data_IF_486930477984
#
_entry.id   IF_486930477984
#
_cell.length_a   1.000
_cell.length_b   1.000
_cell.length_c   1.000
_cell.angle_alpha   90.00
_cell.angle_beta   90.00
_cell.angle_gamma   90.00
#
_symmetry.space_group_name_H-M   'P 1'
#
loop_
_entity.id
_entity.type
_entity.pdbx_description
1 polymer ?
#
# COMPACT_ATOMS: atom_id res chain seq x y z
N UNK A 1 -14.99 14.72 -31.80
CA UNK A 1 -14.96 13.72 -31.10
C UNK A 1 -14.20 14.79 -29.79
N UNK A 2 -14.12 15.25 -29.28
CA UNK A 2 -13.20 15.79 -27.88
C UNK A 2 -12.50 14.35 -27.36
N UNK A 3 -11.65 14.27 -27.26
CA UNK A 3 -10.44 12.95 -26.67
C UNK A 3 -11.27 13.03 -25.09
N UNK A 4 -11.65 12.15 -24.51
CA UNK A 4 -12.15 12.66 -22.89
C UNK A 4 -10.75 12.42 -22.21
N UNK A 5 -10.18 13.54 -21.15
CA UNK A 5 -8.53 13.18 -20.75
C UNK A 5 -9.37 11.75 -19.52
N UNK A 6 -8.83 11.19 -19.60
CA UNK A 6 -8.57 9.70 -19.48
C UNK A 6 -8.05 9.55 -18.07
N UNK A 7 -7.06 10.23 -17.77
CA UNK A 7 -6.40 10.43 -16.29
C UNK A 7 -5.78 11.97 -16.02
N UNK A 8 -5.89 12.45 -15.01
CA UNK A 8 -5.10 13.86 -15.18
C UNK A 8 -5.26 14.06 -13.43
N UNK A 9 -4.00 14.54 -12.90
CA UNK A 9 -3.82 14.83 -11.29
C UNK A 9 -2.96 16.03 -11.05
N UNK A 10 -3.89 16.61 -10.03
CA UNK A 10 -3.01 18.17 -10.06
C UNK A 10 -3.07 18.29 -8.50
N UNK A 11 -1.83 18.65 -7.63
CA UNK A 11 -1.25 18.66 -6.53
C UNK A 11 -0.90 20.27 -5.86
N UNK A 12 -1.55 20.30 -4.96
CA UNK A 12 -1.03 21.85 -4.23
C UNK A 12 -0.24 21.09 -2.97
N UNK A 13 -0.04 22.31 -2.29
CA UNK A 13 1.25 21.62 -0.64
C UNK A 13 1.44 23.12 -0.37
N UNK A 14 1.61 22.72 1.02
CA UNK A 14 2.35 23.27 1.76
C UNK A 14 3.52 23.63 2.00
N UNK A 15 4.21 24.94 2.26
CA UNK A 15 5.44 25.16 3.14
C UNK A 15 6.56 23.75 3.20
N UNK A 16 5.51 23.01 3.79
CA UNK A 16 6.42 21.54 4.26
C UNK A 16 6.41 20.36 3.17
N UNK A 17 5.94 20.75 1.60
CA UNK A 17 5.84 20.32 0.93
C UNK A 17 4.96 18.57 1.14
N UNK A 18 4.04 19.10 1.86
CA UNK A 18 2.68 18.12 2.23
C UNK A 18 1.65 18.40 1.67
N UNK A 19 0.67 17.74 0.93
CA UNK A 19 -0.38 17.93 0.02
C UNK A 19 -1.35 18.16 0.64
N UNK A 20 -2.12 19.98 0.06
CA UNK A 20 -2.91 20.09 1.07
C UNK A 20 -4.27 20.22 0.03
N UNK A 21 -3.96 19.86 -1.50
CA UNK A 21 -5.54 19.75 -2.36
C UNK A 21 -4.71 19.06 -3.45
N UNK A 22 -5.43 18.53 -3.73
CA UNK A 22 -5.80 17.03 -5.10
C UNK A 22 -6.39 16.83 -5.80
N UNK A 23 -6.51 17.78 -6.78
CA UNK A 23 -7.52 17.35 -7.94
C UNK A 23 -7.23 16.17 -8.89
N UNK A 24 -8.01 15.40 -8.66
CA UNK A 24 -8.04 14.52 -9.71
C UNK A 24 -9.05 13.99 -11.04
N UNK A 25 -8.98 14.33 -12.50
CA UNK A 25 -9.67 13.78 -13.35
C UNK A 25 -9.75 11.98 -13.84
N UNK A 26 -10.77 11.47 -13.83
CA UNK A 26 -10.77 10.03 -14.65
C UNK A 26 -11.22 10.08 -15.12
N UNK A 27 -11.38 9.71 -16.68
CA UNK A 27 -12.26 9.44 -17.71
C UNK A 27 -13.35 10.34 -17.51
N UNK A 28 -13.14 11.76 -17.63
CA UNK A 28 -13.68 12.59 -17.44
C UNK A 28 -14.51 13.10 -16.19
N UNK A 29 -14.51 12.15 -15.22
CA UNK A 29 -15.23 12.81 -13.48
C UNK A 29 -13.71 13.33 -12.96
N UNK A 30 -13.92 14.68 -12.63
CA UNK A 30 -13.24 15.12 -11.68
C UNK A 30 -13.69 15.17 -9.97
N UNK A 31 -12.65 14.61 -9.24
CA UNK A 31 -12.51 15.77 -7.95
C UNK A 31 -11.57 16.06 -7.30
N UNK A 32 -12.10 16.60 -6.45
CA UNK A 32 -11.00 17.81 -5.67
C UNK A 32 -11.31 17.32 -3.99
N UNK A 33 -9.93 17.33 -3.22
CA UNK A 33 -10.27 16.91 -1.86
C UNK A 33 -8.87 17.73 -1.57
N UNK A 34 -9.23 18.04 0.06
CA UNK A 34 -8.80 18.71 0.48
C UNK A 34 -7.83 18.21 1.79
N UNK A 35 -6.82 18.58 2.23
CA UNK A 35 -6.01 18.13 3.37
C UNK A 35 -5.88 18.81 4.64
N UNK A 36 -5.99 18.40 5.80
CA UNK A 36 -5.15 19.46 6.83
C UNK A 36 -4.90 18.31 7.70
N UNK A 37 -3.49 19.37 8.15
CA UNK A 37 -2.42 18.44 8.75
C UNK A 37 -2.27 18.54 10.22
N UNK A 38 -1.50 17.98 11.69
CA UNK A 38 -1.44 18.60 12.70
C UNK A 38 -0.21 18.98 12.60
N UNK A 39 0.68 19.71 13.92
CA UNK A 39 2.00 19.96 13.71
C UNK A 39 2.98 18.85 13.72
N UNK A 40 2.83 17.61 14.29
CA UNK A 40 3.45 16.35 13.78
C UNK A 40 3.38 15.91 11.96
N UNK A 41 2.67 16.43 11.74
CA UNK A 41 2.54 16.25 10.33
C UNK A 41 1.37 15.34 9.92
N UNK A 42 0.53 14.66 10.87
CA UNK A 42 -0.60 13.60 10.58
C UNK A 42 -1.54 14.42 10.04
N UNK A 43 -2.05 13.20 9.25
CA UNK A 43 -3.38 13.66 8.46
C UNK A 43 -4.56 13.94 9.14
N UNK A 44 -5.24 15.27 9.86
CA UNK A 44 -5.92 15.36 10.47
C UNK A 44 -7.36 15.87 9.68
N UNK A 45 -8.12 16.06 8.65
CA UNK A 45 -9.26 16.31 8.49
C UNK A 45 -8.42 16.24 6.49
N UNK A 46 -9.61 15.76 5.99
CA UNK A 46 -10.42 15.26 4.57
C UNK A 46 -11.40 16.27 4.24
N UNK A 47 -11.44 16.95 3.70
CA UNK A 47 -13.02 17.74 3.12
C UNK A 47 -12.88 17.87 1.21
N UNK A 48 -14.04 18.03 0.53
CA UNK A 48 -14.05 17.85 -0.63
C UNK A 48 -13.64 19.17 -1.30
N UNK A 49 -14.11 19.76 -2.75
CA UNK A 49 -14.01 20.68 -3.51
C UNK A 49 -14.90 21.46 -3.17
N UNK A 50 -15.80 21.40 -2.11
CA UNK A 50 -16.62 22.92 -1.77
C UNK A 50 -16.52 22.88 -0.20
N UNK A 51 -15.66 22.33 0.47
CA UNK A 51 -15.10 23.12 2.08
C UNK A 51 -16.07 21.70 2.87
N UNK A 52 -16.77 21.18 2.22
CA UNK A 52 -18.26 20.16 3.00
C UNK A 52 -16.86 18.42 3.37
N UNK A 53 -17.28 18.38 4.92
CA UNK A 53 -16.21 17.35 5.68
C UNK A 53 -16.68 15.81 4.88
N UNK A 54 -15.47 15.37 4.54
CA UNK A 54 -15.56 13.95 3.91
C UNK A 54 -15.10 13.11 5.36
N UNK A 55 -13.59 13.45 6.20
CA UNK A 55 -13.14 12.94 7.16
C UNK A 55 -11.99 13.19 8.12
N UNK A 56 -12.97 13.48 8.77
CA UNK A 56 -11.20 14.11 10.39
C UNK A 56 -11.09 12.74 11.26
N UNK A 57 -9.70 13.04 11.73
CA UNK A 57 -8.88 11.53 12.27
C UNK A 57 -8.04 12.13 13.31
N UNK A 58 -8.06 11.02 14.53
CA UNK A 58 -7.18 11.42 15.36
C UNK A 58 -6.29 10.23 16.15
N UNK A 59 -5.06 11.23 16.66
CA UNK A 59 -4.13 9.95 17.16
C UNK A 59 -4.20 10.15 18.25
N UNK A 60 -2.86 8.87 19.08
CA UNK A 60 -2.23 8.75 20.28
C UNK A 60 -1.04 9.65 19.85
N UNK A 61 -0.17 9.77 21.00
CA UNK A 61 1.18 10.27 21.35
C UNK A 61 1.85 9.35 20.45
N UNK A 62 1.44 8.06 19.94
CA UNK A 62 2.65 7.12 19.55
C UNK A 62 2.22 7.34 18.15
N UNK A 63 0.92 7.84 17.61
CA UNK A 63 0.89 8.27 16.35
C UNK A 63 0.04 6.81 15.86
N UNK A 64 -0.58 6.20 16.54
CA UNK A 64 -2.09 5.68 15.99
C UNK A 64 -3.32 6.00 16.26
N UNK A 65 -3.82 5.45 15.06
CA UNK A 65 -5.39 6.34 14.81
C UNK A 65 -6.46 5.80 15.66
N UNK A 66 -6.66 7.00 16.81
CA UNK A 66 -7.57 6.94 17.61
C UNK A 66 -9.29 6.79 17.51
N UNK A 67 -9.33 8.09 16.28
CA UNK A 67 -10.69 8.16 16.00
C UNK A 67 -10.47 8.56 14.21
N UNK A 68 -12.03 8.11 13.77
CA UNK A 68 -12.48 8.67 12.50
C UNK A 68 -13.81 8.86 12.90
N UNK A 69 -14.01 10.39 12.28
CA UNK A 69 -15.03 10.75 11.97
C UNK A 69 -15.77 10.67 10.15
N UNK A 70 -16.75 10.25 9.80
CA UNK A 70 -16.98 10.53 8.47
C UNK A 70 -18.36 11.03 8.61
N UNK A 71 -18.97 11.14 7.42
CA UNK A 71 -20.04 12.23 7.19
C UNK A 71 -21.36 11.05 7.65
N UNK A 72 -21.24 9.88 7.68
CA UNK A 72 -22.49 8.77 8.49
C UNK A 72 -22.09 8.09 9.56
N UNK A 73 -20.78 8.29 10.11
CA UNK A 73 -20.10 7.45 11.31
C UNK A 73 -19.14 8.10 11.99
N UNK A 74 -19.16 7.77 13.43
CA UNK A 74 -17.67 8.06 14.07
C UNK A 74 -17.49 6.72 14.44
N UNK A 75 -16.15 6.63 14.71
CA UNK A 75 -15.61 5.67 14.78
C UNK A 75 -14.21 5.52 15.68
N UNK A 76 -14.78 5.28 16.84
CA UNK A 76 -13.27 4.91 17.89
C UNK A 76 -12.83 3.74 17.50
N UNK A 77 -11.69 3.63 17.08
CA UNK A 77 -11.32 2.78 16.51
C UNK A 77 -10.76 1.65 17.38
N UNK A 78 -10.11 1.62 18.72
CA UNK A 78 -9.86 0.25 19.71
C UNK A 78 -11.23 0.00 20.07
N UNK A 79 -12.28 0.54 20.31
CA UNK A 79 -13.39 0.25 20.97
C UNK A 79 -14.16 -0.52 19.16
N UNK A 80 -13.86 0.22 18.20
CA UNK A 80 -14.75 -0.61 17.27
C UNK A 80 -14.18 -1.87 16.69
N UNK A 81 -12.72 -1.72 16.72
CA UNK A 81 -11.84 -2.85 16.54
C UNK A 81 -12.12 -4.00 17.59
N UNK A 82 -12.32 -4.00 18.15
CA UNK A 82 -11.91 -4.46 19.53
C UNK A 82 -10.47 -4.78 20.29
N UNK A 83 -10.00 -4.03 20.10
CA UNK A 83 -8.33 -3.68 20.20
C UNK A 83 -8.54 -3.84 22.33
N UNK A 84 -7.28 -4.91 22.40
CA UNK A 84 -7.16 -4.88 23.67
C UNK A 84 -5.52 -4.75 24.23
N UNK A 85 -5.47 -4.80 25.16
CA UNK A 85 -4.01 -4.57 25.52
C UNK A 85 -3.91 -6.46 25.95
N UNK A 86 -2.40 -7.13 26.26
CA UNK A 86 -2.35 -7.97 26.82
C UNK A 86 -3.14 -8.49 28.04
N UNK A 87 -4.02 -7.74 28.65
CA UNK A 87 -4.63 -8.25 30.08
C UNK A 87 -6.34 -8.51 29.51
N UNK A 88 -6.26 -8.33 28.69
CA UNK A 88 -7.97 -7.72 27.62
C UNK A 88 -8.82 -6.93 27.78
N UNK A 89 -8.12 -5.46 28.19
CA UNK A 89 -8.65 -4.29 28.71
C UNK A 89 -9.08 -3.49 26.92
N UNK A 90 -9.51 -3.19 26.94
CA UNK A 90 -9.81 -2.50 25.31
C UNK A 90 -9.23 -1.37 25.69
N UNK A 91 -8.12 -1.03 24.82
CA UNK A 91 -7.47 0.20 24.19
C UNK A 91 -8.67 1.12 23.13
N UNK A 92 -7.88 2.33 23.70
CA UNK A 92 -9.20 3.59 22.68
C UNK A 92 -8.27 3.80 21.09
N UNK A 93 -7.30 3.12 20.49
CA UNK A 93 -6.49 2.70 19.39
C UNK A 93 -6.47 1.81 18.64
N UNK A 94 -6.64 1.39 17.64
CA UNK A 94 -6.50 0.90 16.29
C UNK A 94 -5.57 -0.59 16.68
N UNK A 95 -5.05 -0.58 17.90
CA UNK A 95 -3.29 -1.21 18.09
C UNK A 95 -3.21 -1.48 19.47
N UNK A 96 -2.65 -2.77 19.57
CA UNK A 96 -2.11 -3.68 20.74
C UNK A 96 -1.06 -2.88 21.56
N UNK A 97 -0.57 -2.91 22.28
CA UNK A 97 0.51 -2.29 23.49
C UNK A 97 1.61 -2.95 22.87
N UNK A 98 1.98 -2.62 21.60
CA UNK A 98 3.43 -2.52 21.07
C UNK A 98 2.96 -1.94 19.60
N UNK A 99 1.90 -1.25 19.98
CA UNK A 99 1.39 -0.67 18.64
C UNK A 99 1.22 -1.44 17.11
N UNK A 100 0.88 -2.48 17.29
CA UNK A 100 0.47 -3.63 16.30
C UNK A 100 -0.77 -3.54 15.52
N UNK A 101 -1.18 -3.04 14.02
CA UNK A 101 -2.85 -3.66 14.18
C UNK A 101 -3.55 -4.53 14.83
N UNK A 102 -4.40 -4.40 15.86
CA UNK A 102 -5.13 -5.72 15.65
C UNK A 102 -6.34 -6.40 15.08
N UNK A 103 -7.25 -5.57 14.67
CA UNK A 103 -8.57 -6.11 13.31
C UNK A 103 -8.50 -4.88 12.88
N UNK A 104 -8.42 -5.77 11.38
CA UNK A 104 -8.94 -4.82 9.90
C UNK A 104 -10.24 -5.17 8.83
N UNK A 105 -11.44 -4.99 9.13
CA UNK A 105 -12.18 -5.77 8.23
C UNK A 105 -13.15 -6.57 9.73
N UNK A 106 -13.60 -7.92 8.79
CA UNK A 106 -13.66 -8.86 9.88
C UNK A 106 -12.41 -10.00 10.52
N UNK A 107 -10.98 -9.24 9.97
CA UNK A 107 -10.15 -10.21 10.31
C UNK A 107 -9.13 -9.79 11.54
N UNK A 108 -8.60 -10.65 12.66
CA UNK A 108 -7.95 -10.41 13.53
C UNK A 108 -6.33 -10.50 13.12
N UNK A 109 -5.22 -9.87 13.32
CA UNK A 109 -3.98 -9.93 13.24
C UNK A 109 -3.36 -10.24 14.20
N UNK A 110 -2.29 -11.22 14.30
CA UNK A 110 -1.51 -11.64 15.27
C UNK A 110 -0.12 -11.13 14.50
N UNK A 111 1.13 -11.16 15.46
CA UNK A 111 2.36 -10.59 15.18
C UNK A 111 3.22 -12.03 15.76
N UNK A 112 4.45 -12.03 15.43
CA UNK A 112 5.38 -12.66 15.46
C UNK A 112 6.40 -11.25 16.76
N UNK A 113 7.01 -12.52 17.55
CA UNK A 113 7.83 -11.63 18.27
C UNK A 113 9.04 -10.59 17.82
N UNK A 114 8.94 -10.58 16.94
CA UNK A 114 10.20 -9.68 15.75
C UNK A 114 8.64 -8.67 15.13
N UNK A 115 7.60 -8.24 15.38
CA UNK A 115 6.39 -7.53 15.08
C UNK A 115 6.34 -7.93 13.57
N UNK A 116 6.50 -9.47 12.87
CA UNK A 116 5.74 -9.17 11.09
C UNK A 116 4.94 -10.46 11.25
N UNK A 117 3.72 -9.57 10.63
CA UNK A 117 2.28 -10.63 10.63
C UNK A 117 2.58 -12.04 10.26
N UNK A 118 2.24 -12.61 11.57
CA UNK A 118 2.25 -14.00 11.75
C UNK A 118 0.75 -14.42 11.11
N UNK A 119 0.00 -14.15 11.55
CA UNK A 119 -1.29 -14.65 11.18
C UNK A 119 -2.10 -13.54 11.01
N UNK A 120 -3.89 -13.67 9.99
CA UNK A 120 -4.72 -13.11 9.76
C UNK A 120 -6.06 -14.13 10.26
N UNK A 121 -7.00 -13.88 10.79
CA UNK A 121 -7.90 -14.79 10.93
C UNK A 121 -9.15 -14.25 10.71
N UNK A 122 -10.30 -14.97 10.33
CA UNK A 122 -11.70 -13.85 10.32
C UNK A 122 -12.52 -14.02 11.57
N UNK A 123 -12.96 -13.01 12.42
CA UNK A 123 -13.39 -13.20 13.94
C UNK A 123 -14.48 -14.05 13.70
N UNK A 124 -14.97 -14.00 12.44
CA UNK A 124 -16.85 -14.93 12.50
C UNK A 124 -16.34 -16.28 12.11
N UNK A 125 -15.05 -17.25 11.68
CA UNK A 125 -14.82 -17.76 11.05
C UNK A 125 -13.52 -17.92 11.30
N UNK A 126 -13.30 -18.62 12.00
CA UNK A 126 -11.46 -19.31 12.24
C UNK A 126 -11.17 -20.07 11.53
N UNK A 127 -12.03 -20.74 10.39
CA UNK A 127 -10.88 -21.68 9.13
C UNK A 127 -10.88 -20.72 8.47
N UNK A 128 -11.16 -19.58 8.44
CA UNK A 128 -10.57 -18.95 7.36
C UNK A 128 -9.42 -17.75 7.55
N UNK A 129 -8.27 -18.79 7.87
CA UNK A 129 -6.71 -18.42 8.56
C UNK A 129 -5.98 -18.66 7.06
N UNK A 130 -5.13 -16.97 7.40
CA UNK A 130 -4.04 -16.88 6.61
C UNK A 130 -2.92 -16.83 7.63
N UNK A 131 -1.92 -17.64 7.25
CA UNK A 131 -0.79 -17.46 8.08
C UNK A 131 0.72 -17.32 7.05
N UNK A 132 1.44 -16.60 7.64
CA UNK A 132 3.17 -15.49 6.75
C UNK A 132 4.00 -16.20 7.58
N UNK A 133 4.88 -17.29 6.74
CA UNK A 133 5.95 -17.10 7.15
C UNK A 133 7.27 -16.44 6.58
N UNK A 134 8.42 -16.10 7.47
CA UNK A 134 9.35 -15.28 7.08
C UNK A 134 10.67 -16.13 7.15
N UNK A 135 11.47 -15.89 6.46
CA UNK A 135 13.01 -16.68 6.42
C UNK A 135 14.06 -15.49 7.17
N UNK A 136 15.21 -16.67 7.60
CA UNK A 136 15.77 -16.10 8.01
C UNK A 136 16.29 -14.47 7.92
N UNK A 137 16.16 -13.60 7.18
CA UNK A 137 16.74 -12.59 6.49
C UNK A 137 15.54 -11.12 6.98
N UNK A 138 14.29 -12.17 7.25
CA UNK A 138 12.91 -11.42 7.22
C UNK A 138 11.72 -11.20 6.38
N UNK A 139 12.51 -11.84 5.09
CA UNK A 139 11.91 -11.95 3.97
C UNK A 139 10.54 -12.51 3.98
N UNK A 140 9.26 -11.95 3.02
CA UNK A 140 8.35 -12.87 3.39
C UNK A 140 8.58 -14.19 2.52
N UNK A 141 8.13 -15.57 3.09
CA UNK A 141 8.54 -16.90 2.62
C UNK A 141 7.77 -17.58 2.23
N UNK A 142 6.67 -17.62 2.81
CA UNK A 142 4.83 -18.51 2.69
C UNK A 142 4.38 -17.54 3.13
N UNK A 143 2.92 -18.06 2.59
CA UNK A 143 1.49 -17.49 2.29
C UNK A 143 1.18 -18.89 2.65
N UNK A 144 0.08 -19.21 3.74
CA UNK A 144 -0.97 -20.34 3.91
C UNK A 144 -2.14 -19.77 3.79
N UNK A 145 -3.57 -20.50 2.78
CA UNK A 145 -4.27 -19.70 3.26
C UNK A 145 -5.62 -20.99 2.63
N UNK A 146 -6.12 -21.74 3.83
CA UNK A 146 -6.26 -22.74 4.08
C UNK A 146 -5.27 -23.97 3.44
N UNK A 147 -6.00 -24.44 2.40
CA UNK A 147 -5.03 -25.85 1.89
C UNK A 147 -4.20 -25.15 0.74
N UNK A 148 -4.07 -23.63 0.20
CA UNK A 148 -3.34 -23.53 -0.73
C UNK A 148 -1.65 -22.70 0.52
N UNK A 149 -0.83 -23.12 -0.65
CA UNK A 149 0.74 -22.58 -0.13
C UNK A 149 1.20 -21.74 -0.94
N UNK A 150 1.76 -20.59 -1.06
CA UNK A 150 2.35 -19.68 -1.57
C UNK A 150 3.95 -19.35 -0.95
N UNK A 151 4.93 -19.89 -1.85
CA UNK A 151 6.18 -19.70 -1.31
C UNK A 151 6.80 -18.44 -2.79
N UNK A 152 7.68 -17.90 -2.00
CA UNK A 152 8.40 -16.45 -2.84
C UNK A 152 10.33 -17.21 -2.34
N UNK A 153 9.94 -17.48 -3.47
CA UNK A 153 11.71 -17.46 -4.16
C UNK A 153 12.05 -16.19 -3.90
N UNK A 154 13.72 -16.04 -3.36
CA UNK A 154 14.02 -14.76 -3.49
C UNK A 154 15.84 -15.07 -3.75
N UNK A 155 16.17 -14.47 -4.87
CA UNK A 155 17.93 -14.62 -5.07
C UNK A 155 18.76 -14.07 -3.77
N UNK A 156 19.85 -13.58 -4.27
CA UNK A 156 20.92 -13.69 -2.91
C UNK A 156 20.76 -11.73 -2.81
N UNK A 157 19.87 -11.32 -3.78
CA UNK A 157 20.40 -9.67 -3.35
C UNK A 157 19.30 -9.81 -2.50
N UNK A 158 18.19 -10.75 -2.07
CA UNK A 158 17.11 -9.69 -1.51
C UNK A 158 15.54 -9.91 -2.63
N UNK A 159 15.37 -10.03 -3.71
CA UNK A 159 14.82 -9.58 -5.24
C UNK A 159 13.69 -11.23 -4.93
N UNK A 160 12.36 -10.74 -5.48
CA UNK A 160 11.55 -11.80 -5.27
C UNK A 160 11.24 -11.88 -6.89
N UNK A 161 12.37 -13.44 -7.08
CA UNK A 161 12.25 -14.06 -8.63
C UNK A 161 11.54 -14.78 -9.00
N UNK A 162 10.57 -15.16 -7.92
CA UNK A 162 9.61 -16.54 -8.04
C UNK A 162 8.38 -16.69 -7.14
N UNK A 163 7.50 -17.28 -7.85
CA UNK A 163 6.06 -17.60 -6.74
C UNK A 163 5.69 -18.90 -7.50
N UNK A 164 5.78 -20.11 -6.23
CA UNK A 164 5.18 -21.10 -6.26
C UNK A 164 3.94 -21.25 -5.49
N UNK A 165 3.11 -22.00 -6.00
CA UNK A 165 1.78 -22.42 -5.70
C UNK A 165 1.74 -23.81 -5.47
N UNK A 166 1.50 -24.35 -4.24
CA UNK A 166 1.23 -25.76 -3.82
C UNK A 166 2.80 -26.75 -4.40
N UNK A 167 3.74 -25.78 -4.58
CA UNK A 167 5.05 -26.88 -4.70
C UNK A 167 5.39 -26.82 -6.58
N UNK A 168 4.48 -26.14 -7.29
CA UNK A 168 4.12 -25.69 -8.63
C UNK A 168 4.61 -24.53 -8.91
N UNK A 169 6.26 -24.28 -9.70
CA UNK A 169 6.61 -22.98 -9.77
C UNK A 169 5.09 -22.06 -10.92
N UNK A 170 4.69 -21.22 -10.64
CA UNK A 170 3.55 -20.05 -11.22
C UNK A 170 4.59 -18.99 -12.22
N UNK A 171 5.18 -18.66 -11.57
CA UNK A 171 6.06 -17.65 -12.39
C UNK A 171 7.18 -17.11 -11.83
N UNK A 172 7.83 -16.03 -12.50
CA UNK A 172 9.13 -15.51 -11.88
C UNK A 172 9.17 -14.19 -12.54
N UNK A 173 10.39 -13.31 -12.34
CA UNK A 173 11.01 -11.90 -12.75
C UNK A 173 12.03 -12.08 -12.71
N UNK A 174 12.46 -11.31 -14.02
CA UNK A 174 13.71 -10.89 -14.44
C UNK A 174 14.05 -9.98 -14.17
N UNK A 175 15.28 -9.03 -13.49
CA UNK A 175 15.33 -8.23 -13.28
C UNK A 175 16.84 -7.83 -13.23
N UNK A 176 16.65 -5.84 -14.07
CA UNK A 176 17.55 -5.65 -14.68
C UNK A 176 19.02 -5.05 -13.49
N UNK A 177 18.11 -4.86 -12.37
CA UNK A 177 19.12 -4.02 -10.80
C UNK A 177 18.41 -4.54 -10.14
N UNK A 178 18.67 -4.21 -8.48
CA UNK A 178 18.17 -4.20 -7.22
C UNK A 178 16.87 -3.87 -7.39
N UNK A 179 15.95 -3.01 -8.36
CA UNK A 179 14.53 -2.12 -7.71
C UNK A 179 13.69 -2.99 -8.98
N UNK A 180 14.39 -2.84 -10.33
CA UNK A 180 13.16 -3.09 -11.84
C UNK A 180 13.44 -4.28 -12.05
N UNK A 181 12.21 -5.05 -12.06
CA UNK A 181 11.94 -6.51 -13.28
C UNK A 181 11.91 -5.74 -14.28
N UNK A 182 12.68 -6.11 -15.42
CA UNK A 182 12.28 -5.78 -16.63
C UNK A 182 10.96 -7.10 -17.62
N UNK A 183 11.04 -8.35 -16.99
CA UNK A 183 10.43 -9.38 -17.38
C UNK A 183 9.42 -9.90 -16.20
N UNK A 184 8.14 -10.89 -16.78
CA UNK A 184 7.59 -11.90 -15.95
C UNK A 184 8.11 -13.00 -16.93
N UNK A 185 8.40 -14.39 -16.28
CA UNK A 185 8.16 -15.14 -17.05
C UNK A 185 7.19 -16.16 -16.41
N UNK A 186 6.79 -17.27 -17.50
CA UNK A 186 5.63 -18.25 -16.20
C UNK A 186 6.78 -19.46 -16.18
N UNK A 187 5.78 -20.72 -16.17
CA UNK A 187 7.09 -21.66 -15.56
C UNK A 187 7.53 -22.85 -16.64
N UNK A 188 7.42 -22.51 -17.58
CA UNK A 188 8.66 -22.67 -18.90
C UNK A 188 9.43 -22.10 -18.79
N UNK A 189 9.81 -20.65 -18.71
CA UNK A 189 10.85 -19.94 -18.64
C UNK A 189 9.99 -18.99 -19.75
N UNK A 190 9.18 -18.98 -20.38
CA UNK A 190 8.72 -17.89 -21.55
C UNK A 190 8.03 -16.45 -20.64
N UNK A 191 8.68 -15.60 -21.62
CA UNK A 191 8.03 -14.02 -21.45
C UNK A 191 6.56 -14.22 -21.62
N UNK A 192 6.32 -13.65 -20.42
CA UNK A 192 4.68 -13.34 -20.48
C UNK A 192 4.27 -11.97 -20.39
N UNK A 193 5.25 -10.90 -19.82
CA UNK A 193 5.20 -9.43 -19.86
C UNK A 193 6.79 -8.95 -19.81
N UNK A 194 7.05 -7.76 -20.50
CA UNK A 194 8.13 -6.80 -20.14
C UNK A 194 7.61 -6.10 -19.78
N UNK A 195 8.45 -5.02 -18.87
CA UNK A 195 8.53 -4.20 -18.56
C UNK A 195 9.11 -2.76 -18.82
N UNK A 196 8.75 -1.47 -19.39
CA UNK A 196 9.77 -0.69 -19.98
C UNK A 196 9.85 0.68 -18.96
N UNK A 197 10.93 0.74 -18.29
CA UNK A 197 10.76 2.13 -17.76
C UNK A 197 11.79 3.31 -18.50
N UNK A 198 10.71 4.50 -18.84
CA UNK A 198 11.43 5.83 -19.42
C UNK A 198 11.19 6.84 -18.53
N UNK A 199 10.43 7.17 -18.07
CA UNK A 199 9.97 8.98 -17.19
C UNK A 199 10.70 8.42 -15.65
N UNK A 200 10.04 7.00 -15.56
CA UNK A 200 10.20 7.34 -13.30
C UNK A 200 10.88 5.75 -13.47
N UNK A 201 12.26 5.77 -12.37
CA UNK A 201 12.97 4.71 -11.91
C UNK A 201 12.24 3.20 -11.43
N UNK A 202 11.06 3.67 -11.04
CA UNK A 202 10.32 2.85 -9.88
C UNK A 202 9.10 1.74 -10.81
N UNK A 203 8.53 2.86 -11.47
CA UNK A 203 7.04 2.49 -12.25
C UNK A 203 7.58 2.32 -13.56
N UNK A 204 7.18 1.52 -14.48
CA UNK A 204 7.19 1.11 -15.88
C UNK A 204 6.61 2.11 -16.15
N UNK A 205 6.73 2.64 -17.36
CA UNK A 205 5.55 3.25 -18.51
C UNK A 205 4.67 2.52 -18.96
N UNK A 206 5.46 1.67 -19.83
CA UNK A 206 4.46 0.81 -20.46
C UNK A 206 4.59 -0.99 -20.03
N UNK A 207 4.22 -1.49 -20.34
CA UNK A 207 3.77 -3.30 -20.13
C UNK A 207 3.46 -3.75 -21.76
N UNK A 208 4.27 -4.48 -22.31
CA UNK A 208 4.26 -5.36 -23.27
C UNK A 208 3.96 -6.67 -23.33
N UNK A 209 2.94 -7.11 -23.37
CA UNK A 209 2.38 -8.48 -23.18
C UNK A 209 2.74 -9.52 -24.11
N UNK A 210 2.82 -10.84 -24.00
CA UNK A 210 3.26 -11.97 -24.28
C UNK A 210 2.33 -11.94 -26.38
N UNK A 211 0.97 -11.29 -26.35
CA UNK A 211 0.04 -11.16 -26.91
C UNK A 211 0.84 -10.17 -28.24
N UNK A 212 1.67 -9.13 -27.49
CA UNK A 212 1.98 -8.18 -28.23
C UNK A 212 1.20 -7.14 -28.16
N UNK A 213 0.42 -7.28 -27.02
CA UNK A 213 -0.61 -6.27 -26.81
C UNK A 213 0.21 -5.23 -25.85
N UNK A 214 0.23 -3.70 -26.23
CA UNK A 214 1.36 -3.15 -25.45
C UNK A 214 0.59 -2.06 -24.42
N UNK A 215 0.18 -1.58 -23.10
CA UNK A 215 0.10 -1.14 -22.09
C UNK A 215 0.71 0.23 -21.74
N UNK A 216 0.15 1.31 -22.08
CA UNK A 216 0.68 2.43 -21.04
C UNK A 216 0.13 2.08 -19.83
N UNK A 217 1.28 2.38 -18.89
CA UNK A 217 0.91 2.13 -16.88
C UNK A 217 0.69 4.01 -16.96
N UNK A 218 -0.67 4.31 -16.53
CA UNK A 218 -1.05 5.69 -15.54
C UNK A 218 -1.07 5.34 -14.14
N UNK A 219 -0.04 6.07 -13.59
CA UNK A 219 0.52 5.76 -12.13
C UNK A 219 0.16 7.38 -11.47
N UNK A 220 -0.36 7.48 -10.02
CA UNK A 220 -0.24 8.27 -9.42
C UNK A 220 1.13 9.47 -8.97
N UNK A 221 1.06 10.24 -8.32
CA UNK A 221 2.56 11.15 -7.83
C UNK A 221 3.47 9.75 -7.24
N UNK A 222 2.81 8.97 -5.94
CA UNK A 222 3.94 7.63 -5.55
C UNK A 222 4.30 6.91 -6.19
N UNK A 223 3.29 6.03 -7.74
CA UNK A 223 3.79 5.69 -8.21
C UNK A 223 2.72 4.48 -8.64
N UNK A 224 1.62 5.05 -7.40
CA UNK A 224 0.77 3.58 -7.29
C UNK A 224 0.06 3.31 -8.89
N UNK A 225 -0.25 2.34 -9.32
CA UNK A 225 -1.23 2.18 -10.66
C UNK A 225 -2.78 2.66 -10.51
N UNK A 226 -3.17 3.91 -11.63
CA UNK A 226 -4.15 4.19 -11.66
C UNK A 226 -4.96 3.37 -12.35
N UNK A 227 -4.16 2.95 -13.52
CA UNK A 227 -5.18 2.46 -14.86
C UNK A 227 -3.75 1.83 -16.06
N UNK A 228 -4.61 1.32 -16.70
CA UNK A 228 -3.83 -0.01 -17.82
C UNK A 228 -4.64 0.28 -18.97
N UNK A 229 -3.69 1.35 -19.86
CA UNK A 229 -4.57 1.65 -21.60
C UNK A 229 -4.21 1.13 -22.32
N UNK A 230 -4.41 -0.14 -23.51
CA UNK A 230 -4.27 -0.35 -24.17
C UNK A 230 -3.65 0.74 -25.47
N UNK A 231 -2.36 0.81 -26.16
CA UNK A 231 -1.90 1.83 -26.52
C UNK A 231 -2.85 1.35 -27.79
N UNK A 232 -3.15 0.84 -28.82
CA UNK A 232 -3.54 0.34 -29.58
C UNK A 232 -5.00 0.56 -29.82
N UNK A 233 -6.27 0.28 -29.01
CA UNK A 233 -7.43 0.46 -28.74
C UNK A 233 -7.88 1.82 -28.49
N UNK A 234 -6.99 2.64 -27.09
CA UNK A 234 -7.60 3.46 -26.56
C UNK A 234 -7.89 2.81 -25.63
N UNK A 235 -8.64 1.58 -25.18
CA UNK A 235 -9.22 1.13 -24.28
C UNK A 235 -8.72 1.23 -22.78
N UNK A 236 -9.48 1.61 -21.43
CA UNK A 236 -8.79 1.10 -20.22
C UNK A 236 -9.59 -0.48 -19.67
N UNK A 237 -7.98 -0.87 -19.93
CA UNK A 237 -7.97 -2.40 -19.20
C UNK A 237 -7.65 -2.99 -17.99
N UNK A 238 -7.84 -1.44 -16.90
CA UNK A 238 -7.86 -1.76 -15.57
C UNK A 238 -7.56 -0.21 -15.05
N UNK A 239 -8.31 -0.02 -14.37
CA UNK A 239 -8.70 0.96 -13.17
C UNK A 239 -8.47 0.47 -11.61
N UNK A 240 -7.94 1.32 -10.93
CA UNK A 240 -7.53 1.46 -9.53
C UNK A 240 -7.83 2.62 -8.88
N UNK A 241 -8.83 2.46 -8.04
CA UNK A 241 -9.20 3.48 -6.92
C UNK A 241 -8.59 3.58 -5.74
N UNK A 242 -7.96 4.73 -5.29
CA UNK A 242 -7.72 4.75 -3.87
C UNK A 242 -8.04 5.79 -3.05
N UNK A 243 -8.41 5.66 -1.58
CA UNK A 243 -8.37 6.24 -0.49
C UNK A 243 -7.54 6.56 -0.02
N UNK A 244 -7.72 8.26 0.72
CA UNK A 244 -6.69 8.70 1.60
C UNK A 244 -6.33 7.46 2.41
N UNK A 245 -6.89 6.56 3.32
CA UNK A 245 -6.72 5.19 3.64
C UNK A 245 -7.62 4.52 3.52
N UNK A 246 -7.14 3.12 3.54
CA UNK A 246 -7.75 1.73 3.31
C UNK A 246 -9.45 1.74 3.66
N UNK A 247 -10.43 1.74 2.97
CA UNK A 247 -11.94 1.76 3.74
C UNK A 247 -11.84 0.93 4.94
N UNK A 248 -12.70 2.01 5.85
CA UNK A 248 -12.58 1.30 7.52
C UNK A 248 -13.41 0.11 7.66
N UNK A 249 -13.10 -1.29 8.22
CA UNK A 249 -14.19 -2.51 8.59
C UNK A 249 -15.71 -2.75 8.26
N UNK A 250 -16.04 -1.59 8.70
CA UNK A 250 -17.85 -1.59 8.70
C UNK A 250 -17.98 -1.44 7.43
N UNK A 251 -17.36 -0.93 6.28
CA UNK A 251 -18.02 -1.07 5.07
C UNK A 251 -17.65 -2.23 3.98
N UNK A 252 -18.58 -3.27 3.62
CA UNK A 252 -18.40 -4.03 2.83
C UNK A 252 -17.75 -3.43 1.33
N UNK A 253 -17.15 -2.58 1.24
CA UNK A 253 -16.53 -1.95 0.43
C UNK A 253 -15.03 -2.51 -0.23
N UNK A 254 -15.24 -3.29 -0.18
CA UNK A 254 -13.93 -3.76 -0.82
C UNK A 254 -13.26 -2.89 -1.97
N UNK A 255 -12.05 -2.64 -1.79
CA UNK A 255 -11.27 -1.71 -3.08
C UNK A 255 -11.61 -3.09 -4.21
N UNK A 256 -11.67 -2.35 -5.29
CA UNK A 256 -12.08 -3.22 -6.18
C UNK A 256 -10.40 -3.17 -7.07
N UNK A 257 -9.56 -4.68 -6.52
CA UNK A 257 -8.45 -5.09 -6.35
C UNK A 257 -8.41 -6.23 -7.74
N UNK A 258 -8.18 -6.02 -8.56
CA UNK A 258 -8.21 -7.18 -9.21
C UNK A 258 -6.09 -7.09 -9.84
N UNK A 259 -5.17 -7.50 -9.49
CA UNK A 259 -4.06 -7.37 -9.37
C UNK A 259 -3.49 -7.19 -10.49
N UNK A 260 -2.41 -6.28 -10.99
CA UNK A 260 -1.63 -6.43 -10.98
C UNK A 260 -0.05 -6.07 -10.30
N UNK A 261 0.70 -7.01 -9.73
CA UNK A 261 1.77 -6.53 -8.41
C UNK A 261 2.97 -5.65 -9.18
N UNK A 262 2.97 -4.32 -9.31
CA UNK A 262 3.53 -3.34 -9.24
C UNK A 262 3.91 -3.13 -8.33
N UNK A 263 5.33 -3.59 -7.89
CA UNK A 263 5.86 -3.01 -6.18
C UNK A 263 6.22 -1.48 -6.35
N UNK A 264 5.04 -1.38 -5.52
CA UNK A 264 5.64 -0.03 -4.92
C UNK A 264 5.62 -0.34 -3.82
N UNK A 265 6.81 -0.03 -3.04
CA UNK A 265 7.31 -0.54 -1.79
C UNK A 265 7.35 1.20 -1.08
N UNK A 266 6.68 1.40 0.21
CA UNK A 266 7.10 2.91 0.85
C UNK A 266 8.47 2.56 0.99
N UNK A 267 9.41 3.71 0.77
CA UNK A 267 10.66 4.02 1.10
C UNK A 267 10.59 3.75 2.46
N UNK A 268 11.07 3.25 3.53
CA UNK A 268 11.87 3.26 5.11
C UNK A 268 12.94 4.58 4.80
N UNK A 269 12.34 5.92 5.33
CA UNK A 269 13.78 6.62 6.01
C UNK A 269 14.70 6.13 6.68
N UNK A 270 16.14 6.13 6.70
CA UNK A 270 16.57 5.76 7.84
C UNK A 270 16.83 6.09 9.08
N UNK A 271 17.12 5.79 10.28
CA UNK A 271 17.27 6.81 11.65
C UNK A 271 18.58 8.04 11.21
N UNK A 272 17.95 8.90 11.56
CA UNK A 272 19.10 10.24 11.76
C UNK A 272 20.41 9.86 12.20
N UNK A 273 21.32 10.23 11.31
CA UNK A 273 22.68 9.80 11.79
C UNK A 273 23.08 10.90 13.38
N UNK A 274 23.47 10.31 14.26
CA UNK A 274 23.71 10.46 15.91
C UNK A 274 24.79 11.68 15.48
N UNK A 275 24.49 13.39 15.97
CA UNK A 275 25.56 14.37 15.62
C UNK A 275 26.45 14.42 16.33
N UNK A 276 27.76 14.16 15.69
CA UNK A 276 29.24 14.22 16.47
C UNK A 276 29.04 15.36 17.80
N UNK A 277 29.00 15.24 18.44
CA UNK A 277 29.37 16.10 19.62
C UNK A 277 30.91 16.74 19.19
N UNK A 278 31.24 17.68 18.79
CA UNK A 278 32.47 18.44 18.62
C UNK A 278 32.78 18.81 19.74
N UNK A 279 33.78 18.15 20.33
CA UNK A 279 34.75 18.67 21.51
C UNK A 279 35.93 20.06 21.06
N UNK A 280 35.08 21.39 21.49
CA UNK A 280 35.95 22.01 21.53
C UNK A 280 36.73 22.61 23.06
N UNK A 281 38.27 22.42 22.78
CA UNK A 281 39.20 22.39 23.57
C UNK A 281 39.26 24.17 24.48
N UNK A 282 39.23 23.96 26.20
CA UNK A 282 39.76 25.22 26.51
C UNK A 282 40.92 25.51 25.92
N UNK A 283 40.80 27.18 26.01
CA UNK A 283 41.74 28.01 25.88
C UNK A 283 41.65 29.59 26.71
N UNK A 284 42.66 29.56 27.61
CA UNK A 284 43.21 31.04 28.20
C UNK A 284 41.73 31.36 28.79
#
# INVERSE_FOLDING_TARGET
MSEAEVYASAYQHDGLGRITEWAETVEGVSRVQRFEYDDAGRLVSVRDGLDAPVADYAYDLNGNRTNVVEADRVLELGVNLGCADSGGVPLGRGANDRDELCRHGEYDYAYDANGRLETRVNASDPLDETVYTYDGAGRLHQVAIGSTKVDYVHDALGRRVGRVVNGVFERGWLYKDSLNPIAQVDATGAVQATYVYVTRANVPDYIVAASGDVYRVVADHLGSLRMLVNTTTGAVTARYDYDVWPPLPLAGSRPRIVPVDVACRRRRRGPPSPARRGSRPRLG
#
